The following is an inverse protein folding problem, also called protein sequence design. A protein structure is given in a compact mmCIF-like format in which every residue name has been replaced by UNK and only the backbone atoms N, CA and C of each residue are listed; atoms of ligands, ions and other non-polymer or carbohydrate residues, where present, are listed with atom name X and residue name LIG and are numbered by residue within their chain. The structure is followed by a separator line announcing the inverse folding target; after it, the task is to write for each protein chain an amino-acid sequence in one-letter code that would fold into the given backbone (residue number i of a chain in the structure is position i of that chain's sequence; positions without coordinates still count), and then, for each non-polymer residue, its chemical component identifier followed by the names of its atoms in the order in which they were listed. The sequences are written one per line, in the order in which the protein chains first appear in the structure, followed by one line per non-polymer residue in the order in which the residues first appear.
data_IF_291430415267
#
_entry.id   IF_291430415267
#
_cell.length_a   1.000
_cell.length_b   1.000
_cell.length_c   1.000
_cell.angle_alpha   90.00
_cell.angle_beta   90.00
_cell.angle_gamma   90.00
#
_symmetry.space_group_name_H-M   'P 1'
#
loop_
_entity.id
_entity.type
_entity.pdbx_description
1 polymer ?
#
# COMPACT_ATOMS: atom_id res chain seq x y z
N UNK A 1 -10.14 -19.28 -19.54
CA UNK A 1 -9.78 -19.92 -18.15
C UNK A 1 -11.01 -19.30 -16.74
N UNK A 2 -11.00 -20.12 -15.93
CA UNK A 2 -11.78 -19.33 -14.84
C UNK A 2 -10.45 -19.46 -13.89
N UNK A 3 -10.62 -17.58 -13.33
CA UNK A 3 -9.81 -17.58 -12.51
C UNK A 3 -10.58 -16.92 -11.19
N UNK A 4 -10.03 -17.41 -9.88
CA UNK A 4 -10.59 -17.35 -8.84
C UNK A 4 -9.88 -16.51 -7.90
N UNK A 5 -10.33 -15.49 -7.31
CA UNK A 5 -9.89 -14.42 -6.37
C UNK A 5 -11.01 -14.61 -4.88
N UNK A 6 -9.20 -14.44 -4.04
CA UNK A 6 -10.05 -14.14 -2.50
C UNK A 6 -10.11 -12.34 -2.35
N UNK A 7 -11.18 -11.83 -2.18
CA UNK A 7 -11.21 -10.63 -2.51
C UNK A 7 -11.84 -10.10 -0.64
N UNK A 8 -11.57 -10.98 0.14
CA UNK A 8 -11.95 -10.92 1.51
C UNK A 8 -11.42 -9.62 2.38
N UNK A 9 -10.27 -8.89 1.60
CA UNK A 9 -9.23 -8.32 2.38
C UNK A 9 -9.96 -6.60 2.24
N UNK A 10 -11.16 -6.79 1.06
CA UNK A 10 -11.83 -5.42 0.94
C UNK A 10 -12.43 -4.91 1.86
N UNK A 11 -13.17 -5.67 3.04
CA UNK A 11 -13.60 -5.04 4.19
C UNK A 11 -12.75 -4.08 4.77
N UNK A 12 -11.69 -4.15 4.67
CA UNK A 12 -10.25 -3.13 5.08
C UNK A 12 -10.32 -2.11 4.45
N UNK A 13 -11.54 -1.20 4.25
CA UNK A 13 -11.30 0.17 3.01
C UNK A 13 -10.38 1.03 3.51
N UNK A 14 -9.66 1.84 3.01
CA UNK A 14 -8.41 2.27 3.25
C UNK A 14 -6.88 1.62 3.43
N UNK A 15 -6.89 0.50 3.39
CA UNK A 15 -6.06 -0.17 3.70
C UNK A 15 -4.82 -0.67 2.41
N UNK A 16 -3.81 -0.36 2.56
CA UNK A 16 -2.71 -0.62 1.02
C UNK A 16 -3.54 -1.99 0.27
N UNK A 17 -3.67 -3.37 0.99
CA UNK A 17 -3.77 -4.25 0.91
C UNK A 17 -5.45 -4.48 0.20
N UNK A 18 -6.17 -3.91 0.89
CA UNK A 18 -7.77 -3.82 -0.02
C UNK A 18 -7.49 -2.58 -1.35
N UNK A 19 -7.10 -1.53 -1.33
CA UNK A 19 -6.08 -0.92 -2.29
C UNK A 19 -5.69 -1.73 -3.57
N UNK A 20 -4.70 -2.47 -3.20
CA UNK A 20 -3.97 -3.42 -4.53
C UNK A 20 -5.21 -4.17 -4.88
N UNK A 21 -5.99 -5.24 -4.01
CA UNK A 21 -6.35 -6.06 -4.19
C UNK A 21 -8.05 -5.46 -5.22
N UNK A 22 -8.51 -4.57 -4.88
CA UNK A 22 -9.79 -3.26 -5.51
C UNK A 22 -8.74 -3.38 -7.05
N UNK A 23 -8.02 -2.76 -7.06
CA UNK A 23 -7.35 -1.82 -8.10
C UNK A 23 -6.96 -3.22 -9.31
N UNK A 24 -6.20 -4.05 -8.83
CA UNK A 24 -5.62 -5.25 -9.03
C UNK A 24 -6.97 -5.76 -10.60
N UNK A 25 -7.79 -5.98 -9.42
CA UNK A 25 -9.63 -6.90 -9.34
C UNK A 25 -10.04 -6.32 -10.39
N UNK A 26 -10.64 -5.09 -10.12
CA UNK A 26 -11.07 -3.66 -11.45
C UNK A 26 -10.70 -3.67 -12.49
N UNK A 27 -9.33 -3.41 -12.97
CA UNK A 27 -8.54 -3.59 -13.97
C UNK A 27 -8.35 -4.71 -14.83
N UNK A 28 -8.60 -6.20 -13.98
CA UNK A 28 -8.54 -7.27 -14.70
C UNK A 28 -10.08 -7.64 -15.36
N UNK A 29 -10.69 -6.92 -14.68
CA UNK A 29 -12.41 -6.95 -15.20
C UNK A 29 -12.52 -5.97 -16.46
N UNK A 30 -11.74 -4.71 -16.41
CA UNK A 30 -12.11 -3.79 -17.91
C UNK A 30 -11.26 -4.46 -18.59
N UNK A 31 -10.09 -4.92 -18.38
CA UNK A 31 -9.48 -5.53 -19.66
C UNK A 31 -9.59 -6.46 -20.15
N UNK A 32 -9.64 -7.79 -19.77
CA UNK A 32 -9.55 -9.24 -19.84
C UNK A 32 -11.25 -9.66 -20.07
N UNK A 33 -11.01 -9.61 -21.70
CA UNK A 33 -12.54 -10.21 -21.98
C UNK A 33 -13.10 -11.74 -22.14
N UNK A 34 -11.70 -12.53 -22.16
CA UNK A 34 -11.87 -14.04 -22.20
C UNK A 34 -11.62 -14.88 -20.92
N UNK A 35 -11.88 -14.25 -19.90
CA UNK A 35 -11.44 -14.87 -18.69
C UNK A 35 -12.99 -15.15 -18.22
N UNK A 36 -13.12 -15.76 -17.42
CA UNK A 36 -14.21 -15.85 -16.25
C UNK A 36 -14.26 -15.77 -14.82
N UNK A 37 -14.20 -14.99 -14.02
CA UNK A 37 -14.35 -14.10 -12.85
C UNK A 37 -15.30 -14.98 -11.80
N UNK A 38 -14.33 -15.53 -10.79
CA UNK A 38 -15.21 -15.74 -9.53
C UNK A 38 -14.68 -15.22 -8.25
N UNK A 39 -15.34 -14.50 -7.19
CA UNK A 39 -14.58 -13.84 -5.75
C UNK A 39 -15.27 -14.86 -4.90
N UNK A 40 -14.61 -15.06 -3.94
CA UNK A 40 -14.53 -15.31 -2.74
C UNK A 40 -14.92 -14.13 -2.35
N UNK A 41 -15.75 -13.95 -1.14
CA UNK A 41 -15.61 -13.32 -0.24
C UNK A 41 -16.21 -13.69 1.16
N UNK A 42 -15.61 -13.68 2.41
CA UNK A 42 -16.38 -14.11 3.52
C UNK A 42 -15.74 -13.55 4.79
N UNK A 43 -16.87 -12.15 5.25
CA UNK A 43 -17.02 -11.42 6.50
C UNK A 43 -18.07 -11.06 7.38
N UNK A 44 -17.97 -11.10 8.54
CA UNK A 44 -18.92 -11.44 9.72
C UNK A 44 -19.35 -9.72 9.86
N UNK A 45 -18.16 -8.62 9.26
CA UNK A 45 -18.47 -7.17 9.66
C UNK A 45 -18.37 -6.69 7.95
N UNK A 46 -19.39 -5.88 8.04
CA UNK A 46 -20.22 -5.31 6.56
C UNK A 46 -19.73 -3.93 6.91
N UNK A 47 -18.82 -3.11 6.15
CA UNK A 47 -19.05 -1.81 6.33
C UNK A 47 -20.86 -1.50 5.83
N UNK A 48 -20.81 -0.21 6.47
CA UNK A 48 -22.30 0.19 5.74
C UNK A 48 -22.52 0.41 4.02
N UNK A 49 -21.36 1.35 4.19
CA UNK A 49 -21.02 1.50 2.57
C UNK A 49 -20.23 0.93 2.31
N UNK A 50 -19.92 -0.37 1.92
CA UNK A 50 -19.60 -1.01 1.03
C UNK A 50 -18.91 -0.72 -0.62
N UNK A 51 -18.25 0.48 -0.71
CA UNK A 51 -17.89 0.33 -1.50
C UNK A 51 -17.25 -0.13 -3.04
N UNK A 52 -16.21 -0.89 -2.38
CA UNK A 52 -15.29 -1.65 -3.35
C UNK A 52 -16.09 -3.09 -3.84
N UNK A 53 -17.07 -3.35 -2.80
CA UNK A 53 -17.75 -4.56 -3.04
C UNK A 53 -18.69 -4.47 -4.33
N UNK A 54 -19.53 -2.88 -3.78
CA UNK A 54 -20.63 -2.18 -4.71
C UNK A 54 -19.84 -2.01 -6.71
N UNK A 55 -18.58 -1.71 -6.36
CA UNK A 55 -18.25 -1.08 -7.77
C UNK A 55 -17.86 -2.21 -8.56
N UNK A 56 -17.13 -3.71 -7.73
CA UNK A 56 -16.89 -4.88 -8.60
C UNK A 56 -18.39 -5.42 -8.68
N UNK A 57 -19.67 -5.28 -8.32
CA UNK A 57 -20.79 -5.77 -8.74
C UNK A 57 -21.22 -5.45 -10.09
N UNK A 58 -20.78 -3.59 -9.87
CA UNK A 58 -21.21 -3.51 -11.08
C UNK A 58 -20.29 -4.13 -12.31
N UNK A 59 -19.33 -4.55 -12.69
CA UNK A 59 -18.58 -4.86 -13.49
C UNK A 59 -18.84 -6.65 -13.75
N UNK A 60 -18.24 -7.32 -14.30
CA UNK A 60 -18.65 -8.96 -14.41
C UNK A 60 -17.38 -9.56 -13.56
N UNK A 61 -18.32 -10.56 -13.15
CA UNK A 61 -18.06 -11.23 -11.81
C UNK A 61 -18.99 -12.11 -10.87
N UNK A 62 -18.40 -13.10 -11.07
CA UNK A 62 -19.13 -14.40 -9.84
C UNK A 62 -19.47 -13.72 -8.40
N UNK A 63 -20.17 -13.04 -7.49
CA UNK A 63 -19.67 -13.57 -6.11
C UNK A 63 -20.33 -14.09 -5.27
N UNK A 64 -19.36 -14.80 -4.61
CA UNK A 64 -19.91 -16.15 -3.77
C UNK A 64 -19.43 -15.29 -2.58
N UNK A 65 -20.53 -15.07 -1.83
CA UNK A 65 -19.99 -14.44 0.05
C UNK A 65 -20.98 -15.33 0.84
N UNK A 66 -20.44 -15.48 1.88
CA UNK A 66 -20.36 -15.72 2.89
C UNK A 66 -19.92 -14.99 4.30
N UNK A 67 -20.72 -15.49 5.44
CA UNK A 67 -20.19 -14.72 6.53
C UNK A 67 -19.71 -16.21 8.22
N UNK A 68 -18.37 -16.23 7.06
CA UNK A 68 -17.65 -17.23 7.69
C UNK A 68 -17.01 -16.36 9.54
N UNK A 69 -17.05 -16.77 10.46
CA UNK A 69 -15.89 -16.39 11.30
C UNK A 69 -14.59 -16.56 10.76
N UNK A 70 -13.44 -15.18 11.20
CA UNK A 70 -12.25 -15.13 10.67
C UNK A 70 -11.57 -16.72 11.47
N UNK A 71 -11.52 -16.86 12.57
CA UNK A 71 -11.47 -17.85 13.57
C UNK A 71 -11.41 -19.33 12.61
N UNK A 72 -12.99 -19.52 11.79
CA UNK A 72 -13.02 -20.62 11.24
C UNK A 72 -12.14 -21.10 9.85
N UNK A 73 -12.30 -19.90 9.35
CA UNK A 73 -11.42 -19.97 8.23
C UNK A 73 -9.82 -19.95 8.54
N UNK A 74 -9.21 -19.80 9.26
CA UNK A 74 -8.39 -20.37 9.94
C UNK A 74 -7.75 -21.56 10.41
N UNK A 75 -8.91 -22.16 11.06
CA UNK A 75 -8.63 -23.51 11.55
C UNK A 75 -9.02 -24.48 10.54
N UNK A 76 -9.96 -23.71 9.29
CA UNK A 76 -9.77 -25.13 8.04
C UNK A 76 -8.96 -24.97 7.11
N UNK A 77 -8.57 -23.71 7.02
CA UNK A 77 -7.34 -23.46 5.82
C UNK A 77 -6.03 -23.06 6.54
N UNK A 78 -5.83 -22.52 7.85
CA UNK A 78 -4.19 -22.00 8.40
C UNK A 78 -4.00 -23.57 9.38
N UNK A 79 -5.08 -24.35 10.01
CA UNK A 79 -4.61 -25.41 10.85
C UNK A 79 -4.53 -26.99 9.89
N UNK A 80 -5.46 -27.38 9.97
CA UNK A 80 -6.61 -28.47 9.65
C UNK A 80 -6.05 -28.90 7.96
N UNK A 81 -6.02 -27.63 7.12
CA UNK A 81 -5.84 -27.79 5.74
C UNK A 81 -6.75 -28.18 5.22
N UNK A 82 -8.28 -28.17 5.10
CA UNK A 82 -9.36 -29.00 4.75
C UNK A 82 -10.13 -27.81 4.02
N UNK A 83 -11.39 -28.78 3.24
CA UNK A 83 -12.18 -27.37 2.81
C UNK A 83 -11.46 -26.49 1.39
N UNK A 84 -11.65 -27.11 0.62
CA UNK A 84 -11.00 -26.96 -0.74
C UNK A 84 -11.55 -25.24 -0.67
N UNK A 85 -11.15 -24.44 -1.80
CA UNK A 85 -11.83 -23.32 -1.61
C UNK A 85 -13.07 -23.45 -2.74
N UNK A 86 -12.60 -24.47 -3.73
CA UNK A 86 -13.34 -24.63 -4.79
C UNK A 86 -14.97 -25.04 -4.60
N UNK A 87 -15.47 -25.55 -3.14
CA UNK A 87 -16.04 -26.01 -3.02
C UNK A 87 -17.26 -24.72 -2.59
N UNK A 88 -16.47 -23.14 -2.49
CA UNK A 88 -17.56 -22.09 -2.05
C UNK A 88 -17.72 -21.43 -3.50
N UNK A 89 -16.61 -21.89 -4.55
CA UNK A 89 -16.74 -21.15 -5.81
C UNK A 89 -16.71 -21.63 -7.10
N UNK A 90 -16.96 -22.85 -6.81
CA UNK A 90 -17.23 -23.88 -7.76
C UNK A 90 -15.98 -24.22 -8.46
N UNK A 91 -15.21 -24.64 -9.34
CA UNK A 91 -14.29 -25.24 -9.98
C UNK A 91 -13.39 -23.90 -10.90
N UNK A 92 -12.18 -23.75 -10.60
CA UNK A 92 -11.58 -22.75 -11.01
C UNK A 92 -10.43 -23.63 -11.41
N UNK A 93 -9.30 -22.55 -12.61
CA UNK A 93 -8.29 -23.06 -13.43
C UNK A 93 -6.98 -22.41 -12.91
N UNK A 94 -7.33 -21.32 -11.77
CA UNK A 94 -6.44 -20.65 -11.00
C UNK A 94 -7.09 -19.96 -9.64
N UNK A 95 -6.43 -19.90 -8.56
CA UNK A 95 -6.86 -19.17 -7.76
C UNK A 95 -5.98 -18.29 -7.19
N UNK A 96 -6.10 -16.78 -7.06
CA UNK A 96 -5.39 -15.82 -6.49
C UNK A 96 -5.60 -15.74 -4.91
N UNK A 97 -4.72 -15.40 -4.22
CA UNK A 97 -5.28 -15.19 -2.87
C UNK A 97 -3.76 -13.79 -2.53
N UNK A 98 -4.75 -12.77 -1.70
CA UNK A 98 -3.53 -12.12 -1.78
C UNK A 98 -3.62 -11.80 0.05
N UNK A 99 -4.13 -12.20 1.09
CA UNK A 99 -3.88 -12.32 2.09
C UNK A 99 -3.53 -13.05 3.18
N UNK A 100 -3.56 -13.33 3.95
CA UNK A 100 -2.92 -14.06 5.13
C UNK A 100 -3.21 -15.69 4.75
N UNK A 101 -4.11 -16.22 4.49
CA UNK A 101 -4.80 -17.64 4.06
C UNK A 101 -4.38 -17.83 3.09
N UNK A 102 -3.65 -19.00 2.84
CA UNK A 102 -3.87 -20.08 1.49
C UNK A 102 -5.02 -20.71 1.91
N UNK A 103 -5.90 -21.31 1.00
CA UNK A 103 -6.73 -22.08 0.79
C UNK A 103 -6.23 -23.30 0.79
N UNK A 104 -6.33 -24.54 1.33
CA UNK A 104 -6.67 -25.75 0.29
C UNK A 104 -7.16 -25.33 -1.14
N UNK A 105 -6.53 -26.08 -2.49
CA UNK A 105 -7.29 -26.00 -3.65
C UNK A 105 -7.18 -27.45 -4.63
N UNK A 106 -8.38 -27.82 -4.96
CA UNK A 106 -8.73 -28.99 -5.73
C UNK A 106 -7.34 -29.42 -6.67
N UNK A 107 -7.32 -30.46 -6.84
CA UNK A 107 -6.49 -31.12 -8.19
C UNK A 107 -6.26 -30.30 -9.35
N UNK A 108 -5.45 -30.05 -9.45
CA UNK A 108 -5.18 -29.20 -11.29
C UNK A 108 -5.82 -27.71 -11.35
N UNK A 109 -6.62 -27.03 -9.71
CA UNK A 109 -6.22 -25.45 -9.76
C UNK A 109 -4.99 -25.13 -8.90
N UNK A 110 -3.93 -24.04 -9.85
CA UNK A 110 -3.11 -23.22 -9.85
C UNK A 110 -3.49 -22.50 -8.58
N UNK A 111 -2.10 -21.79 -7.81
CA UNK A 111 -2.63 -20.95 -6.69
C UNK A 111 -1.62 -19.81 -7.36
N UNK A 112 -2.07 -18.55 -7.29
CA UNK A 112 -0.95 -17.38 -7.23
C UNK A 112 -1.11 -16.56 -5.83
N UNK A 113 -0.10 -16.20 -5.54
CA UNK A 113 -0.03 -15.10 -4.31
C UNK A 113 0.63 -14.24 -4.58
N UNK A 114 -0.26 -12.71 -3.41
CA UNK A 114 0.98 -11.77 -3.33
C UNK A 114 2.02 -11.76 -2.25
N UNK A 115 2.80 -11.64 -2.11
CA UNK A 115 3.69 -10.87 -1.04
C UNK A 115 4.47 -9.55 -1.66
N UNK A 116 3.69 -8.54 -0.63
CA UNK A 116 3.69 -7.37 -0.67
C UNK A 116 4.90 -6.93 0.04
N UNK A 117 5.46 -7.67 1.19
CA UNK A 117 6.96 -7.21 1.75
C UNK A 117 7.12 -8.10 2.54
N UNK A 118 8.55 -8.20 3.18
CA UNK A 118 8.69 -9.37 4.28
C UNK A 118 8.96 -8.28 5.61
N UNK A 119 8.50 -7.33 5.89
CA UNK A 119 8.76 -6.24 7.14
C UNK A 119 8.69 -7.66 8.38
N UNK A 120 7.89 -8.53 8.79
CA UNK A 120 7.33 -9.42 9.66
C UNK A 120 8.62 -10.25 9.78
N UNK A 121 9.34 -10.87 8.24
CA UNK A 121 10.65 -11.63 8.85
C UNK A 121 12.22 -10.35 9.23
N UNK A 122 11.95 -9.31 8.69
CA UNK A 122 13.23 -8.66 8.76
C UNK A 122 12.79 -8.16 9.41
N UNK A 123 11.95 -7.38 10.48
CA UNK A 123 11.69 -6.79 11.06
C UNK A 123 10.50 -7.15 12.21
N UNK A 124 10.91 -8.24 12.75
CA UNK A 124 9.76 -9.01 13.90
C UNK A 124 9.35 -8.23 14.75
N UNK A 125 10.18 -7.45 15.54
CA UNK A 125 9.58 -6.38 16.39
C UNK A 125 9.05 -5.21 16.15
N UNK A 126 8.22 -5.22 14.93
CA UNK A 126 7.59 -4.39 14.71
C UNK A 126 5.75 -4.88 14.42
N UNK A 127 5.86 -6.30 14.74
CA UNK A 127 4.54 -7.08 13.95
C UNK A 127 3.94 -7.70 15.30
N UNK A 128 3.12 -8.25 15.67
CA UNK A 128 2.38 -9.13 16.81
C UNK A 128 2.79 -10.51 16.58
N UNK A 129 3.23 -11.49 17.05
CA UNK A 129 4.20 -12.99 17.14
C UNK A 129 2.78 -13.61 16.03
N UNK A 130 0.79 -13.62 16.04
CA UNK A 130 0.29 -13.29 15.38
C UNK A 130 0.48 -13.33 14.18
N UNK A 131 0.42 -12.30 13.88
CA UNK A 131 0.72 -11.71 12.16
C UNK A 131 1.96 -12.56 11.98
N UNK A 132 3.19 -12.70 12.51
CA UNK A 132 4.28 -13.31 12.22
C UNK A 132 4.02 -14.88 11.38
N UNK A 133 3.25 -15.48 12.66
CA UNK A 133 3.09 -17.06 12.50
C UNK A 133 2.01 -17.28 11.14
N UNK A 134 1.18 -16.12 10.71
CA UNK A 134 0.14 -15.91 9.96
C UNK A 134 0.60 -16.11 8.21
N UNK A 135 1.74 -15.27 8.74
CA UNK A 135 2.57 -15.45 7.18
C UNK A 135 3.37 -16.10 6.50
N UNK A 136 4.37 -16.32 8.11
CA UNK A 136 5.27 -17.35 8.30
C UNK A 136 4.32 -19.40 7.06
N UNK A 137 3.10 -19.18 7.92
CA UNK A 137 2.30 -19.93 7.52
C UNK A 137 1.94 -20.04 5.75
N UNK A 138 1.43 -19.08 5.98
CA UNK A 138 0.86 -18.64 4.92
C UNK A 138 1.91 -18.65 3.61
N UNK A 139 2.98 -18.56 3.63
CA UNK A 139 4.39 -18.69 3.02
C UNK A 139 4.82 -20.24 2.42
N UNK A 140 4.99 -20.83 3.84
CA UNK A 140 5.28 -22.55 3.90
C UNK A 140 4.21 -23.34 3.10
N UNK A 141 2.74 -22.96 3.23
CA UNK A 141 1.79 -23.58 1.81
C UNK A 141 2.22 -23.16 0.83
N UNK A 142 2.73 -22.10 0.33
CA UNK A 142 3.05 -21.51 -1.06
C UNK A 142 3.92 -22.59 -1.65
N UNK A 143 5.33 -22.24 -0.91
CA UNK A 143 5.99 -23.18 -1.08
C UNK A 143 5.93 -24.71 -1.41
N UNK A 144 4.98 -25.34 -0.46
CA UNK A 144 4.83 -26.58 -0.31
C UNK A 144 4.00 -27.01 -1.66
N UNK A 145 3.29 -26.28 -2.34
CA UNK A 145 2.38 -26.46 -3.29
C UNK A 145 2.26 -25.94 -4.98
N UNK A 146 3.78 -25.06 -4.37
CA UNK A 146 4.52 -24.53 -5.44
C UNK A 146 3.59 -23.57 -6.23
N UNK A 147 3.22 -22.61 -5.22
CA UNK A 147 2.31 -21.33 -6.11
C UNK A 147 3.06 -21.00 -6.74
N UNK A 148 2.95 -20.11 -7.65
CA UNK A 148 3.55 -18.32 -8.15
C UNK A 148 2.97 -17.70 -7.23
N UNK A 149 4.27 -17.07 -7.21
CA UNK A 149 4.30 -15.78 -6.15
C UNK A 149 4.42 -14.50 -6.75
N UNK A 150 3.94 -13.67 -7.24
CA UNK A 150 3.85 -12.14 -6.90
C UNK A 150 4.22 -10.91 -5.97
N UNK A 151 5.27 -10.60 -6.34
CA UNK A 151 6.08 -9.08 -5.07
C UNK A 151 5.97 -8.23 -5.94
N UNK A 152 5.86 -6.78 -5.15
CA UNK A 152 5.80 -5.58 -5.71
C UNK A 152 6.61 -4.83 -5.43
N UNK A 153 8.26 -5.39 -5.91
CA UNK A 153 9.22 -4.49 -5.98
C UNK A 153 10.12 -5.61 -6.62
N UNK A 154 11.48 -5.52 -6.84
CA UNK A 154 12.30 -6.00 -7.50
C UNK A 154 12.99 -6.51 -5.62
N UNK A 155 13.25 -5.55 -4.75
CA UNK A 155 13.81 -5.66 -3.48
C UNK A 155 12.95 -6.50 -3.23
N UNK A 156 11.44 -6.97 -2.93
CA UNK A 156 10.78 -7.65 -2.25
C UNK A 156 11.05 -8.98 -2.71
N UNK A 157 11.23 -9.55 -3.75
CA UNK A 157 12.06 -10.32 -4.78
C UNK A 157 13.24 -11.02 -4.13
N UNK A 158 14.52 -9.99 -3.87
CA UNK A 158 15.52 -10.44 -3.30
C UNK A 158 15.36 -10.86 -1.79
N UNK A 159 14.83 -10.07 -1.28
CA UNK A 159 14.80 -10.36 -0.17
C UNK A 159 13.82 -11.73 0.81
N UNK A 160 13.04 -11.75 -0.89
CA UNK A 160 11.91 -13.30 -0.51
C UNK A 160 13.41 -14.57 -0.65
N UNK A 161 14.21 -14.43 -1.47
CA UNK A 161 14.88 -15.30 -2.19
C UNK A 161 15.98 -15.48 -1.43
N UNK A 162 15.99 -14.96 -0.70
CA UNK A 162 17.69 -14.58 0.58
C UNK A 162 17.13 -15.25 1.83
N UNK A 163 16.05 -15.14 1.69
CA UNK A 163 15.03 -15.48 3.33
C UNK A 163 14.64 -17.02 3.04
N UNK A 164 14.74 -17.13 2.16
CA UNK A 164 13.54 -18.71 1.89
C UNK A 164 14.42 -19.43 0.08
N UNK A 165 15.69 -19.60 0.52
CA UNK A 165 16.42 -20.13 -0.69
C UNK A 165 16.00 -21.10 -1.41
N UNK A 166 14.89 -21.97 -0.61
CA UNK A 166 14.45 -23.18 -1.34
C UNK A 166 13.01 -22.79 -2.49
N UNK A 167 12.87 -21.56 -2.62
CA UNK A 167 11.94 -21.17 -3.30
C UNK A 167 12.53 -21.16 -4.56
N UNK A 168 11.91 -21.55 -5.48
CA UNK A 168 12.17 -21.52 -7.23
C UNK A 168 12.49 -19.72 -7.91
N UNK A 169 13.17 -19.30 -7.90
CA UNK A 169 13.47 -18.27 -8.43
C UNK A 169 12.31 -17.92 -9.74
N UNK A 170 12.14 -18.70 -10.91
CA UNK A 170 11.23 -18.71 -11.99
C UNK A 170 9.87 -18.58 -11.35
N UNK A 171 9.22 -18.83 -10.56
CA UNK A 171 8.14 -18.81 -9.64
C UNK A 171 7.91 -17.86 -9.07
N UNK A 172 8.58 -16.61 -8.69
CA UNK A 172 8.94 -15.44 -8.74
C UNK A 172 8.99 -14.16 -9.17
N UNK A 173 7.00 -13.51 -9.42
CA UNK A 173 7.05 -12.63 -10.36
C UNK A 173 7.32 -11.14 -9.84
N UNK A 174 7.82 -9.74 -10.24
CA UNK A 174 7.91 -8.40 -10.18
C UNK A 174 6.92 -8.11 -10.75
N UNK A 175 5.53 -7.79 -9.94
CA UNK A 175 4.69 -6.92 -10.66
C UNK A 175 4.14 -5.55 -9.84
N UNK A 176 4.64 -4.28 -10.20
CA UNK A 176 4.81 -3.31 -9.46
C UNK A 176 3.05 -2.43 -9.26
N UNK A 177 2.62 -2.62 -8.09
CA UNK A 177 1.56 -1.94 -8.45
C UNK A 177 1.18 -0.69 -8.98
N UNK A 178 0.19 -0.34 -9.19
CA UNK A 178 -0.58 0.94 -10.09
C UNK A 178 -0.45 2.27 -9.28
N UNK A 179 -0.49 2.87 -9.44
CA UNK A 179 -1.22 4.29 -9.00
C UNK A 179 -2.27 4.77 -9.38
N UNK A 180 -3.78 5.07 -8.61
CA UNK A 180 -4.99 5.27 -9.09
C UNK A 180 -4.56 6.56 -10.08
N UNK A 181 -5.95 6.60 -11.17
CA UNK A 181 -6.09 7.83 -12.48
C UNK A 181 -5.84 8.96 -11.47
N UNK A 182 -6.87 8.81 -9.99
CA UNK A 182 -7.19 9.81 -9.63
C UNK A 182 -5.67 10.97 -9.25
N UNK A 183 -4.58 10.26 -8.88
CA UNK A 183 -3.34 10.95 -8.53
C UNK A 183 -3.13 11.57 -9.90
N UNK A 184 -3.32 13.01 -10.15
CA UNK A 184 -2.63 13.66 -10.94
C UNK A 184 -2.49 15.14 -10.70
N UNK A 185 -2.33 16.40 -11.27
CA UNK A 185 -2.79 17.66 -11.56
C UNK A 185 -3.44 17.58 -11.22
N UNK A 186 -4.07 18.58 -10.18
CA UNK A 186 -5.56 19.22 -10.29
C UNK A 186 -5.29 20.82 -9.74
N UNK A 187 -6.29 21.30 -11.12
CA UNK A 187 -5.69 22.78 -11.36
C UNK A 187 -7.27 23.35 -10.88
N UNK A 188 -8.32 22.83 -10.22
CA UNK A 188 -10.05 23.15 -9.45
C UNK A 188 -9.06 23.86 -7.86
N UNK A 189 -9.17 24.66 -7.74
CA UNK A 189 -9.08 25.88 -6.57
C UNK A 189 -9.91 25.74 -5.65
N UNK A 190 -11.10 26.09 -6.42
CA UNK A 190 -12.23 25.87 -5.57
C UNK A 190 -12.79 25.07 -4.79
N UNK A 191 -12.37 23.72 -5.36
CA UNK A 191 -12.75 22.03 -5.10
C UNK A 191 -11.33 21.47 -4.00
N UNK A 192 -10.45 22.13 -4.56
CA UNK A 192 -9.17 21.99 -3.51
C UNK A 192 -9.53 22.59 -2.33
N UNK A 193 -9.47 23.77 -2.05
CA UNK A 193 -10.07 24.33 -0.81
C UNK A 193 -11.39 24.06 0.00
N UNK A 194 -12.26 23.58 -0.72
CA UNK A 194 -13.71 23.10 0.05
C UNK A 194 -13.06 21.47 0.53
N UNK A 195 -12.12 20.64 -0.09
CA UNK A 195 -12.02 19.47 0.56
C UNK A 195 -10.84 19.74 1.85
N UNK A 196 -9.70 20.75 1.30
CA UNK A 196 -8.97 21.01 2.23
C UNK A 196 -9.41 21.62 4.09
N UNK A 197 -10.19 21.70 3.68
CA UNK A 197 -11.27 22.92 4.80
C UNK A 197 -12.32 21.49 5.62
N UNK A 198 -12.50 20.69 4.77
CA UNK A 198 -12.81 19.35 5.96
C UNK A 198 -11.83 18.53 6.79
N UNK A 199 -10.46 18.83 6.54
CA UNK A 199 -9.55 18.33 7.21
C UNK A 199 -8.54 19.60 8.07
N UNK A 200 -9.13 20.75 8.05
CA UNK A 200 -8.78 22.10 9.14
C UNK A 200 -7.65 22.55 8.03
N UNK A 201 -7.44 22.20 7.12
CA UNK A 201 -6.56 23.02 6.42
C UNK A 201 -6.54 23.97 5.53
N UNK A 202 -6.10 25.37 5.53
CA UNK A 202 -6.29 26.75 5.13
C UNK A 202 -5.71 26.17 3.39
N UNK A 203 -5.87 26.74 2.71
CA UNK A 203 -5.48 26.66 0.82
C UNK A 203 -4.40 27.44 0.84
N UNK A 204 -4.46 28.72 1.84
CA UNK A 204 -3.02 29.74 1.73
C UNK A 204 -1.93 28.85 2.44
N UNK A 205 -2.50 28.26 3.23
CA UNK A 205 -1.10 27.33 4.28
C UNK A 205 0.15 26.54 3.39
N UNK A 206 1.34 27.29 3.98
CA UNK A 206 2.29 26.46 3.22
C UNK A 206 2.29 25.13 4.37
N UNK A 207 2.62 23.73 3.80
CA UNK A 207 2.46 22.51 5.12
C UNK A 207 3.11 21.83 4.38
N UNK A 208 4.25 21.00 4.89
CA UNK A 208 4.41 19.13 4.68
C UNK A 208 3.42 18.36 4.91
N UNK A 209 3.70 17.25 3.86
CA UNK A 209 2.37 16.11 4.29
C UNK A 209 2.96 14.87 4.49
N UNK A 210 2.43 14.28 5.74
CA UNK A 210 2.58 12.82 5.47
C UNK A 210 1.51 11.86 5.26
N UNK A 211 1.35 10.90 4.50
CA UNK A 211 0.24 9.79 4.36
C UNK A 211 0.83 8.28 4.50
N UNK A 212 0.30 8.01 5.60
CA UNK A 212 0.50 6.49 6.07
C UNK A 212 -0.08 6.38 7.54
N UNK A 213 -0.15 4.87 8.40
CA UNK A 213 -0.27 4.10 9.31
C UNK A 213 0.78 5.05 10.30
N UNK A 214 0.75 5.68 10.98
CA UNK A 214 1.58 5.91 12.46
C UNK A 214 2.18 5.05 13.26
N UNK A 215 3.16 4.18 12.63
CA UNK A 215 3.53 3.01 13.22
C UNK A 215 5.70 2.78 13.32
N UNK A 216 5.86 2.68 13.97
CA UNK A 216 7.30 2.93 14.21
C UNK A 216 8.34 2.76 13.25
N UNK A 217 8.10 1.98 12.10
CA UNK A 217 8.90 1.75 10.85
C UNK A 217 8.62 3.31 10.09
N UNK A 218 7.75 3.91 9.90
CA UNK A 218 7.68 4.88 9.09
C UNK A 218 8.41 6.00 9.89
N UNK A 219 8.67 5.77 10.75
CA UNK A 219 9.89 7.18 11.28
C UNK A 219 9.26 8.39 11.80
N UNK A 220 8.04 8.34 11.83
CA UNK A 220 7.66 10.10 12.25
C UNK A 220 8.16 10.46 13.31
N UNK A 221 8.60 10.01 14.51
CA UNK A 221 9.81 10.64 15.19
C UNK A 221 10.55 11.72 14.43
N UNK A 222 11.25 10.70 13.74
CA UNK A 222 12.32 11.56 12.28
C UNK A 222 12.12 12.42 11.87
N UNK A 223 10.76 12.47 11.07
CA UNK A 223 10.24 13.25 10.44
C UNK A 223 9.88 14.69 11.37
N UNK A 224 9.18 14.81 12.33
CA UNK A 224 8.80 15.63 13.51
C UNK A 224 10.14 16.38 14.00
N UNK A 225 11.30 15.99 14.13
CA UNK A 225 12.40 16.11 14.76
C UNK A 225 13.13 17.24 13.92
N UNK A 226 13.00 16.84 12.47
CA UNK A 226 13.60 17.54 11.25
C UNK A 226 12.55 18.76 11.04
N UNK A 227 11.22 18.66 10.99
CA UNK A 227 10.50 19.95 10.75
C UNK A 227 10.70 20.58 11.94
N UNK A 228 10.75 19.97 13.76
CA UNK A 228 11.04 21.18 14.47
C UNK A 228 12.69 21.74 13.81
N UNK A 229 13.33 21.45 13.49
CA UNK A 229 14.18 22.15 13.25
C UNK A 229 14.16 22.90 12.15
N UNK A 230 13.45 22.52 11.11
CA UNK A 230 13.39 23.46 9.97
C UNK A 230 12.58 24.84 10.08
N UNK A 231 11.33 24.69 11.13
CA UNK A 231 10.66 25.82 11.63
C UNK A 231 10.93 26.86 12.88
N UNK A 232 12.37 26.43 13.30
CA UNK A 232 13.35 27.26 13.51
C UNK A 232 14.02 28.61 12.92
N UNK A 233 14.26 28.53 11.54
CA UNK A 233 14.75 29.14 10.22
C UNK A 233 12.76 30.12 10.06
N UNK A 234 13.49 31.36 10.04
CA UNK A 234 12.39 32.19 9.63
C UNK A 234 11.41 32.24 8.65
N UNK A 235 12.31 31.98 7.48
CA UNK A 235 11.68 31.04 6.27
C UNK A 235 10.55 30.36 6.16
N UNK A 236 10.55 28.99 7.54
CA UNK A 236 9.68 28.18 7.35
C UNK A 236 8.90 28.51 8.70
N UNK A 237 8.91 28.93 9.66
CA UNK A 237 8.12 29.48 10.54
C UNK A 237 7.08 28.83 10.65
N UNK A 238 6.25 29.71 9.38
CA UNK A 238 4.65 29.54 9.30
C UNK A 238 4.30 28.40 8.91
N UNK A 239 5.40 26.94 8.46
CA UNK A 239 4.74 25.52 8.20
C UNK A 239 3.81 25.08 8.81
N UNK A 240 3.18 23.89 8.72
CA UNK A 240 2.34 23.16 9.54
C UNK A 240 3.19 21.54 8.88
N UNK A 241 2.60 20.76 9.81
CA UNK A 241 2.95 19.28 9.30
C UNK A 241 1.66 18.71 9.48
N UNK A 242 0.98 18.12 8.38
CA UNK A 242 -0.48 17.46 8.36
C UNK A 242 0.25 15.94 8.22
N UNK A 243 -0.08 15.11 9.32
CA UNK A 243 0.19 13.62 9.43
C UNK A 243 -1.27 13.11 9.17
N UNK A 244 -1.23 12.66 8.11
CA UNK A 244 -2.52 11.80 7.90
C UNK A 244 -2.67 10.25 7.59
N UNK A 245 -2.95 9.66 8.03
CA UNK A 245 -3.64 8.65 8.13
C UNK A 245 -4.35 7.85 9.90
N UNK A 246 -4.40 6.52 10.34
CA UNK A 246 -5.09 5.93 11.46
C UNK A 246 -4.02 5.74 12.28
N UNK A 247 -4.20 5.69 13.48
CA UNK A 247 -3.27 6.07 14.75
C UNK A 247 -3.15 4.27 14.13
N UNK A 248 -1.87 3.65 14.01
CA UNK A 248 -1.29 2.13 14.00
C UNK A 248 -1.24 1.89 15.70
N UNK A 249 -0.06 1.14 15.66
CA UNK A 249 0.52 0.10 17.02
C UNK A 249 1.37 0.79 17.47
N UNK A 250 1.49 1.03 18.66
CA UNK A 250 2.98 1.64 19.68
C UNK A 250 3.02 2.85 19.13
N UNK A 251 2.08 4.15 18.76
CA UNK A 251 2.23 5.38 18.46
C UNK A 251 2.18 6.48 19.35
N UNK A 252 1.85 5.89 20.82
CA UNK A 252 1.91 7.24 21.96
C UNK A 252 2.81 7.73 22.07
N UNK A 253 3.93 7.70 21.38
CA UNK A 253 5.89 8.42 21.39
C UNK A 253 5.38 8.93 20.63
N UNK A 254 4.90 9.04 19.58
CA UNK A 254 4.61 10.14 18.55
C UNK A 254 4.21 11.47 19.06
N UNK A 255 3.01 11.18 19.47
CA UNK A 255 2.00 12.28 20.72
C UNK A 255 2.91 12.86 21.54
N UNK A 256 3.59 12.16 22.11
CA UNK A 256 4.47 12.81 23.35
C UNK A 256 5.74 13.40 22.70
N UNK A 257 6.50 13.08 21.77
CA UNK A 257 7.28 13.74 20.77
C UNK A 257 6.74 15.14 20.45
N UNK A 258 5.49 15.30 20.09
CA UNK A 258 4.69 16.96 19.23
C UNK A 258 4.64 17.63 20.81
N UNK A 259 4.04 16.83 21.79
CA UNK A 259 3.95 17.84 23.08
C UNK A 259 5.34 18.38 23.61
N UNK A 260 6.25 17.19 24.18
CA UNK A 260 7.47 18.10 24.35
C UNK A 260 8.01 19.01 23.18
N UNK A 261 8.51 18.86 22.05
CA UNK A 261 8.56 19.66 21.27
C UNK A 261 7.83 21.19 20.88
N UNK A 262 6.52 21.40 22.23
CA UNK A 262 5.87 21.99 21.89
C UNK A 262 5.39 22.33 20.10
N UNK A 263 4.60 21.57 20.03
CA UNK A 263 4.43 21.38 18.40
C UNK A 263 3.54 21.14 17.59
N UNK A 264 2.10 21.17 18.74
CA UNK A 264 0.72 20.98 18.84
C UNK A 264 -0.02 22.02 17.90
N UNK A 265 0.79 23.27 18.08
CA UNK A 265 0.17 23.96 16.92
C UNK A 265 0.24 24.02 15.38
N UNK A 266 1.65 22.87 15.46
CA UNK A 266 2.29 22.86 13.89
C UNK A 266 1.97 21.53 13.65
N UNK A 267 2.25 20.61 14.26
CA UNK A 267 1.83 19.14 13.76
C UNK A 267 0.60 19.02 13.69
N UNK A 268 -0.51 18.35 13.23
CA UNK A 268 -1.60 17.98 13.05
C UNK A 268 -1.46 17.01 12.48
N UNK A 269 -2.56 15.84 13.12
CA UNK A 269 -3.36 14.43 13.00
C UNK A 269 -4.18 14.90 12.15
N UNK A 270 -4.77 14.64 10.82
CA UNK A 270 -6.31 14.66 10.27
C UNK A 270 -6.64 13.58 10.71
N UNK A 271 -5.99 12.55 11.13
CA UNK A 271 -7.00 10.77 10.75
C UNK A 271 -7.04 10.42 9.71
N UNK A 272 -7.85 9.93 9.34
CA UNK A 272 -8.05 8.87 7.87
C UNK A 272 -8.59 9.87 7.08
N UNK A 273 -7.99 10.32 6.04
CA UNK A 273 -8.47 11.16 4.89
C UNK A 273 -9.00 9.92 3.68
N UNK A 274 -10.32 10.55 3.20
CA UNK A 274 -10.72 9.31 2.57
C UNK A 274 -9.75 9.34 0.69
N UNK A 275 -9.92 8.66 0.09
CA UNK A 275 -8.69 8.05 -1.23
C UNK A 275 -9.71 9.04 -1.99
N UNK A 276 -10.41 9.38 -2.40
CA UNK A 276 -11.02 10.62 -3.76
C UNK A 276 -10.46 11.89 -2.91
N UNK A 277 -10.34 12.29 -1.67
CA UNK A 277 -9.70 13.45 -1.46
C UNK A 277 -7.92 13.39 -1.01
N UNK A 278 -7.61 12.59 -1.47
CA UNK A 278 -5.91 12.49 -1.23
C UNK A 278 -5.47 13.10 -1.85
N UNK A 279 -5.89 13.33 -3.54
CA UNK A 279 -5.20 13.92 -4.48
C UNK A 279 -5.30 15.57 -4.05
N UNK A 280 -6.03 15.75 -3.54
CA UNK A 280 -6.03 17.64 -3.28
C UNK A 280 -5.24 17.54 -1.99
N UNK A 281 -5.22 16.93 -1.06
CA UNK A 281 -4.21 17.36 0.07
C UNK A 281 -2.60 16.98 -0.78
N UNK A 282 -2.17 16.38 -1.56
CA UNK A 282 -1.27 16.05 -2.31
C UNK A 282 -0.60 17.23 -2.91
N UNK A 283 -1.67 17.64 -4.20
CA UNK A 283 -1.98 19.20 -4.91
C UNK A 283 -1.11 20.30 -3.68
N UNK A 284 -1.78 20.14 -3.07
CA UNK A 284 -1.43 21.65 -2.22
C UNK A 284 -0.76 21.12 -1.15
N UNK A 285 0.22 20.21 -1.16
CA UNK A 285 1.39 19.77 -0.15
C UNK A 285 2.30 20.86 -0.96
N UNK A 286 3.55 21.57 0.25
CA UNK A 286 4.26 22.07 -0.83
C UNK A 286 5.80 20.97 -0.42
N UNK A 287 5.76 19.84 0.37
CA UNK A 287 6.36 18.75 0.45
C UNK A 287 5.97 17.41 0.48
N UNK A 288 6.13 16.14 0.15
CA UNK A 288 5.79 14.95 1.08
C UNK A 288 6.85 14.40 1.61
N UNK A 289 6.58 14.42 3.23
CA UNK A 289 7.96 14.02 3.75
C UNK A 289 7.54 12.39 4.14
N UNK A 290 8.67 10.83 3.48
CA UNK A 290 8.29 9.42 3.71
C UNK A 290 9.72 9.02 4.10
N UNK A 291 9.63 9.25 5.62
CA UNK A 291 11.38 8.44 6.29
C UNK A 291 10.99 7.14 6.57
N UNK A 292 10.54 6.46 6.15
CA UNK A 292 10.08 5.01 6.54
C UNK A 292 11.46 4.39 6.04
N UNK A 293 11.62 3.17 7.44
CA UNK A 293 12.77 2.39 7.63
C UNK A 293 13.17 1.34 6.26
N UNK A 294 12.14 0.64 6.13
CA UNK A 294 11.46 -0.22 5.13
C UNK A 294 10.41 -0.44 4.22
N UNK A 295 10.11 -0.52 2.84
CA UNK A 295 9.05 -0.45 2.25
C UNK A 295 9.08 -1.72 0.93
N UNK A 296 7.91 -2.11 0.97
CA UNK A 296 7.77 -3.43 -0.23
C UNK A 296 7.86 -2.64 -1.56
N UNK A 297 6.71 -1.71 -1.54
CA UNK A 297 6.91 -0.64 -2.55
C UNK A 297 6.45 1.03 -2.84
N UNK A 298 5.92 1.20 -1.75
CA UNK A 298 6.02 2.93 -1.21
C UNK A 298 4.71 3.71 -2.67
N UNK A 299 3.63 3.27 -1.99
CA UNK A 299 2.83 3.61 -3.07
C UNK A 299 2.48 5.42 -2.71
N UNK A 300 2.88 5.84 -1.26
CA UNK A 300 2.33 7.28 -0.81
C UNK A 300 3.12 8.34 -1.40
N UNK A 301 4.63 7.94 -1.70
CA UNK A 301 5.44 8.95 -2.12
C UNK A 301 5.13 8.44 -3.96
N UNK A 302 4.95 8.04 -4.57
CA UNK A 302 4.37 7.83 -5.65
C UNK A 302 3.05 8.77 -6.24
N UNK A 303 2.10 8.49 -5.36
CA UNK A 303 1.07 9.00 -5.24
C UNK A 303 1.30 10.73 -5.41
N UNK A 304 2.01 11.38 -4.50
CA UNK A 304 2.78 12.17 -4.82
C UNK A 304 3.02 12.82 -5.93
N UNK A 305 4.22 12.20 -5.93
CA UNK A 305 4.50 12.59 -7.46
C UNK A 305 3.81 12.48 -8.69
N UNK A 306 2.76 11.47 -8.46
CA UNK A 306 2.18 11.82 -9.71
C UNK A 306 0.77 12.96 -9.56
N UNK A 307 0.94 13.37 -8.45
CA UNK A 307 0.03 14.79 -8.32
C UNK A 307 1.12 16.13 -8.47
N UNK A 308 2.30 15.67 -8.96
CA UNK A 308 3.26 17.16 -9.52
C UNK A 308 3.92 17.25 -7.72
N UNK A 309 3.49 16.47 -6.90
CA UNK A 309 4.46 17.35 -5.34
C UNK A 309 5.61 16.66 -5.05
N UNK A 310 6.73 17.37 -4.86
CA UNK A 310 7.92 16.98 -3.96
C UNK A 310 7.90 15.96 -3.12
N UNK A 311 8.97 15.15 -3.01
CA UNK A 311 9.28 14.34 -2.14
C UNK A 311 10.27 14.17 -1.61
N UNK A 312 10.67 13.81 -0.08
CA UNK A 312 11.64 13.68 0.77
C UNK A 312 11.47 12.37 0.98
N UNK A 313 12.05 11.09 0.32
CA UNK A 313 12.07 9.77 1.24
C UNK A 313 13.58 8.70 1.62
N UNK A 314 13.28 7.87 2.29
CA UNK A 314 14.29 7.19 2.88
C UNK A 314 14.83 6.59 1.71
N UNK A 315 16.02 6.55 1.24
CA UNK A 315 17.15 5.72 0.76
C UNK A 315 17.73 4.06 1.23
N UNK A 316 16.82 3.48 0.76
CA UNK A 316 16.60 2.08 1.51
C UNK A 316 15.47 1.57 0.58
N UNK A 317 15.25 0.12 0.77
CA UNK A 317 14.35 -1.03 0.07
C UNK A 317 13.82 -0.39 -0.89
N UNK A 318 12.77 -0.60 -1.32
CA UNK A 318 12.27 -0.49 -3.00
C UNK A 318 11.97 0.68 -3.18
N UNK A 319 12.40 1.89 -1.82
CA UNK A 319 12.55 3.47 -2.32
C UNK A 319 13.84 3.72 -3.75
N UNK A 320 14.33 3.18 -3.21
CA UNK A 320 15.87 2.95 -4.43
C UNK A 320 15.57 2.59 -5.84
N UNK A 321 14.54 1.75 -6.01
CA UNK A 321 14.43 1.59 -7.28
C UNK A 321 12.65 2.05 -8.08
N UNK A 322 12.32 2.75 -7.23
CA UNK A 322 10.57 3.62 -7.48
C UNK A 322 11.09 5.15 -7.56
N UNK A 323 12.23 5.42 -6.85
CA UNK A 323 12.74 7.07 -6.56
C UNK A 323 14.12 7.47 -7.50
N UNK A 324 13.83 8.56 -7.71
CA UNK A 324 14.88 9.38 -8.22
C UNK A 324 15.84 9.62 -6.88
N UNK A 325 16.92 9.66 -6.96
CA UNK A 325 18.44 9.58 -6.25
C UNK A 325 18.30 11.08 -5.34
N UNK A 326 17.37 11.95 -6.48
CA UNK A 326 17.29 13.45 -5.82
C UNK A 326 16.81 13.54 -4.76
N UNK A 327 15.54 12.75 -4.55
CA UNK A 327 14.66 12.60 -3.47
C UNK A 327 15.08 11.46 -2.29
N UNK A 328 16.49 11.14 -2.23
CA UNK A 328 16.45 10.04 -1.23
C UNK A 328 17.52 10.36 -0.03
N UNK A 329 17.37 9.82 0.99
CA UNK A 329 17.81 10.58 2.20
C UNK A 329 18.59 9.37 3.04
N UNK A 330 19.41 9.51 3.60
CA UNK A 330 19.95 8.67 4.65
C UNK A 330 19.00 9.08 5.78
N UNK A 331 18.23 8.27 6.16
CA UNK A 331 17.08 8.35 7.37
C UNK A 331 17.70 8.44 8.97
N UNK A 332 18.69 8.14 8.87
CA UNK A 332 19.56 8.04 9.97
C UNK A 332 20.63 9.29 10.40
N UNK A 333 20.57 10.08 9.46
CA UNK A 333 21.18 11.64 9.33
C UNK A 333 20.69 12.67 9.45
N UNK A 334 20.35 13.22 10.63
CA UNK A 334 19.42 14.08 10.80
C UNK A 334 19.79 15.72 10.65
N UNK A 335 21.05 15.69 9.94
CA UNK A 335 21.11 16.98 9.09
C UNK A 335 21.37 16.69 7.72
N UNK A 336 21.15 15.58 7.01
CA UNK A 336 21.30 15.51 5.96
C UNK A 336 19.40 15.22 5.28
N UNK A 337 18.79 14.82 6.54
CA UNK A 337 17.09 15.17 5.94
C UNK A 337 16.92 16.45 6.14
N UNK A 338 17.27 17.49 7.01
CA UNK A 338 17.40 18.54 7.39
C UNK A 338 17.28 19.65 5.98
N UNK A 339 18.44 19.43 5.65
CA UNK A 339 19.04 20.51 4.42
C UNK A 339 18.62 20.02 3.28
N UNK A 340 17.88 18.58 3.45
CA UNK A 340 17.26 17.92 1.74
C UNK A 340 16.10 18.11 1.92
N UNK A 341 15.37 19.05 2.97
CA UNK A 341 13.91 19.15 3.11
C UNK A 341 14.47 20.99 2.94
N UNK A 342 15.00 21.97 3.40
CA UNK A 342 15.15 22.70 3.15
C UNK A 342 15.28 22.99 1.47
N UNK A 343 16.72 22.39 0.70
CA UNK A 343 17.06 22.33 -0.60
C UNK A 343 15.74 21.94 -1.74
N UNK A 344 14.70 20.97 -1.23
CA UNK A 344 13.78 20.55 -2.31
C UNK A 344 12.54 21.49 -1.51
N UNK A 345 12.14 22.48 -0.55
CA UNK A 345 11.44 23.75 -0.42
C UNK A 345 11.78 24.77 -1.29
N UNK A 346 13.23 25.33 -1.37
CA UNK A 346 13.93 26.18 -1.79
C UNK A 346 13.39 26.46 -3.35
N UNK A 347 14.02 25.39 -3.66
CA UNK A 347 14.38 25.14 -5.32
C UNK A 347 12.71 24.78 -5.85
N UNK A 348 12.93 25.38 -7.10
CA UNK A 348 11.41 24.97 -7.85
C UNK A 348 12.01 23.62 -9.23
N UNK A 349 11.21 22.11 -8.13
CA UNK A 349 11.64 21.42 -9.33
C UNK A 349 10.68 20.72 -10.12
N UNK A 350 10.89 21.05 -11.23
CA UNK A 350 10.13 20.04 -12.17
C UNK A 350 9.71 18.49 -11.76
N UNK A 351 8.41 17.98 -11.63
CA UNK A 351 8.05 16.60 -11.07
C UNK A 351 7.45 16.38 -12.80
N UNK A 352 8.15 15.36 -13.49
CA UNK A 352 7.69 14.14 -14.24
C UNK A 352 6.41 13.76 -14.19
N UNK A 353 5.46 13.98 -13.57
CA UNK A 353 4.01 13.59 -13.19
C UNK A 353 3.29 12.70 -14.23
N UNK A 354 3.15 12.74 -15.50
CA UNK A 354 3.51 11.85 -16.32
C UNK A 354 3.97 10.48 -16.31
N UNK A 355 5.20 11.02 -16.80
CA UNK A 355 6.24 9.98 -16.45
C UNK A 355 6.08 8.53 -15.41
N UNK A 356 5.91 9.32 -14.05
CA UNK A 356 5.49 8.63 -12.86
C UNK A 356 3.87 7.45 -13.05
N UNK A 357 2.92 7.91 -13.86
CA UNK A 357 1.53 7.75 -13.88
C UNK A 357 1.86 6.25 -15.31
N UNK A 358 2.74 6.71 -16.30
CA UNK A 358 3.21 5.66 -17.18
C UNK A 358 3.81 4.74 -16.88
N UNK A 359 4.76 4.68 -15.66
CA UNK A 359 5.59 3.51 -15.32
C UNK A 359 4.70 2.69 -14.32
N UNK A 360 3.65 3.59 -13.06
CA UNK A 360 3.02 2.71 -12.35
C UNK A 360 1.64 2.77 -12.32
N UNK A 361 1.27 1.97 -13.39
CA UNK A 361 -0.06 2.06 -13.57
C UNK A 361 -0.59 0.44 -13.86
N UNK A 362 -2.02 0.89 -12.80
CA UNK A 362 -2.95 -1.08 -13.04
C UNK A 362 -2.90 -1.85 -14.28
N UNK A 363 -2.79 -1.32 -15.88
CA UNK A 363 -3.20 -1.92 -16.67
C UNK A 363 -2.09 -2.67 -16.78
N UNK A 364 -0.83 -2.36 -16.63
CA UNK A 364 0.25 -2.58 -16.70
C UNK A 364 0.64 -4.20 -15.72
N UNK A 365 0.13 -3.93 -14.65
CA UNK A 365 0.06 -4.88 -13.35
C UNK A 365 -0.86 -5.88 -13.82
N UNK A 366 -2.03 -5.57 -14.55
CA UNK A 366 -2.90 -6.21 -14.62
C UNK A 366 -2.86 -7.48 -16.04
N UNK A 367 -1.80 -6.71 -17.17
CA UNK A 367 -1.69 -7.72 -18.31
C UNK A 367 -0.64 -8.81 -17.53
N UNK A 368 0.02 -8.04 -16.42
CA UNK A 368 2.01 -9.34 -16.52
C UNK A 368 0.92 -10.04 -15.46
N UNK A 369 -0.11 -10.32 -14.47
CA UNK A 369 -1.06 -10.97 -13.88
C UNK A 369 -1.07 -12.02 -14.55
N UNK A 370 -1.78 -11.07 -16.22
CA UNK A 370 -2.36 -12.32 -17.36
C UNK A 370 -1.88 -13.07 -17.75
N UNK A 371 -0.19 -12.58 -18.10
CA UNK A 371 0.92 -13.60 -18.78
C UNK A 371 0.97 -14.32 -17.69
N UNK A 372 1.50 -14.60 -16.53
CA UNK A 372 1.38 -15.67 -15.67
C UNK A 372 0.69 -16.68 -15.43
N UNK A 373 -0.75 -15.94 -15.43
CA UNK A 373 -2.05 -16.56 -15.93
C UNK A 373 -2.40 -17.80 -16.73
N UNK A 374 -1.61 -17.08 -17.85
CA UNK A 374 -1.59 -17.80 -19.09
C UNK A 374 -0.80 -18.48 -20.22
N UNK A 375 0.71 -18.29 -19.00
CA UNK A 375 1.91 -18.96 -19.01
C UNK A 375 1.94 -20.57 -19.01
N UNK A 376 0.99 -21.14 -18.63
CA UNK A 376 1.18 -22.30 -18.31
C UNK A 376 0.09 -23.70 -18.31
N UNK A 377 -0.36 -23.36 -19.80
CA UNK A 377 -1.08 -24.36 -20.87
C UNK A 377 -0.23 -25.19 -21.09
#
# INVERSE_FOLDING_TARGET
MIIGVDITMLVYVGSGVANYTFNLVKTLLEIDQSNEYRFFYSSLRRPKNFYYLDELKKLRGKIYAFRFPPFLLRLWWGKLNIIPIEWFTSKCDVFFFSDFLRPPLLSGTKGITTIHDLTWKLFPQYHEERIIKAHEKKLEKTIKYNDEIIVDSQNTKQDLLKSYPQINKNKVHVIYPGISENFKPINDKEKTKNVLKKYGIDIDSKFLLYVGAIEPRKNLDKSIDAFNLLTKDREFNDFKFFIVGRAGWKNEKIFEIVKDLKLEDKVIFTGFVEDADLPYLYNAASLTVYLSSYEGFGLPPLESLACGTKVIVGDNSSMRETMNQKFLVDVNDKNMILEKMKYLLENEIKIDSETVRERFNWQESAKKFLKIVNSKM
#
